data_IF_107228453748
#
_entry.id   IF_107228453748
#
_cell.length_a   1.000
_cell.length_b   1.000
_cell.length_c   1.000
_cell.angle_alpha   90.00
_cell.angle_beta   90.00
_cell.angle_gamma   90.00
#
_symmetry.space_group_name_H-M   'P 1'
#
loop_
_entity.id
_entity.type
_entity.pdbx_description
1 polymer ?
#
# COMPACT_ATOMS: atom_id res chain seq x y z
N UNK A 1 23.52 -3.09 -2.63
CA UNK A 1 23.43 -2.15 -4.01
C UNK A 1 22.92 -2.88 -4.21
N UNK A 2 21.44 -2.83 -5.21
CA UNK A 2 20.93 -2.94 -6.09
C UNK A 2 21.53 -2.50 -7.71
N UNK A 3 20.92 -3.12 -8.62
CA UNK A 3 20.98 -2.92 -10.18
C UNK A 3 20.95 -1.32 -10.25
N UNK A 4 19.39 -0.93 -9.55
CA UNK A 4 18.47 0.48 -9.67
C UNK A 4 19.57 1.20 -8.78
N UNK A 5 20.24 0.85 -7.71
CA UNK A 5 21.31 1.41 -6.99
C UNK A 5 22.00 2.62 -7.93
N UNK A 6 22.73 1.04 -9.13
CA UNK A 6 23.95 1.21 -10.10
C UNK A 6 23.47 2.35 -11.10
N UNK A 7 22.09 2.26 -11.58
CA UNK A 7 21.71 3.29 -12.18
C UNK A 7 21.38 4.43 -12.16
N UNK A 8 20.81 4.62 -10.89
CA UNK A 8 20.98 5.62 -10.02
C UNK A 8 22.27 6.28 -10.11
N UNK A 9 23.42 6.00 -9.86
CA UNK A 9 24.37 6.52 -9.48
C UNK A 9 25.18 6.65 -11.23
N UNK A 10 24.39 6.65 -12.47
CA UNK A 10 25.28 6.76 -13.24
C UNK A 10 24.05 7.95 -13.59
N UNK A 11 23.29 8.17 -13.41
CA UNK A 11 22.14 9.04 -13.56
C UNK A 11 22.40 10.38 -13.49
N UNK A 12 22.87 10.34 -12.00
CA UNK A 12 22.86 11.31 -11.04
C UNK A 12 24.42 11.76 -11.42
N UNK A 13 25.18 10.86 -11.81
CA UNK A 13 26.55 11.36 -12.63
C UNK A 13 26.51 12.14 -13.81
N UNK A 14 25.91 11.42 -14.60
CA UNK A 14 25.74 12.15 -16.20
C UNK A 14 24.87 13.67 -15.73
N UNK A 15 23.71 13.65 -14.49
CA UNK A 15 23.09 14.89 -14.83
C UNK A 15 24.02 16.08 -13.92
N UNK A 16 25.12 15.44 -13.16
CA UNK A 16 26.23 16.59 -12.86
C UNK A 16 26.83 16.73 -13.49
N UNK A 17 27.46 15.97 -14.41
CA UNK A 17 28.22 16.16 -15.70
C UNK A 17 27.33 17.26 -16.81
N UNK A 18 26.33 16.70 -17.07
CA UNK A 18 25.26 17.89 -18.01
C UNK A 18 24.98 19.20 -17.36
N UNK A 19 25.08 19.39 -16.10
CA UNK A 19 24.88 20.60 -15.16
C UNK A 19 25.98 21.09 -14.96
N UNK A 20 27.59 20.64 -14.96
CA UNK A 20 28.65 21.26 -15.15
C UNK A 20 29.32 21.97 -16.35
N UNK A 21 28.44 20.94 -17.63
CA UNK A 21 28.28 21.46 -19.05
C UNK A 21 27.54 22.72 -19.16
N UNK A 22 26.01 22.88 -18.84
CA UNK A 22 25.44 23.93 -18.78
C UNK A 22 25.08 25.29 -17.97
N UNK A 23 25.45 24.87 -16.93
CA UNK A 23 25.43 26.14 -15.59
C UNK A 23 24.86 26.10 -14.71
N UNK A 24 24.33 26.68 -13.95
CA UNK A 24 23.19 26.92 -12.71
C UNK A 24 22.16 27.70 -13.02
N UNK A 25 22.33 28.88 -13.79
CA UNK A 25 21.59 29.40 -14.14
C UNK A 25 20.01 29.12 -15.39
N UNK A 26 20.77 28.51 -16.37
CA UNK A 26 20.08 28.06 -17.53
C UNK A 26 18.88 26.28 -16.47
N UNK A 27 19.52 25.61 -15.72
CA UNK A 27 18.83 24.38 -14.71
C UNK A 27 18.08 25.34 -14.11
N UNK A 28 18.51 26.00 -13.22
CA UNK A 28 17.58 27.21 -12.34
C UNK A 28 16.37 27.95 -12.87
N UNK A 29 16.67 28.63 -14.17
CA UNK A 29 15.84 29.05 -15.44
C UNK A 29 14.64 27.63 -15.54
N UNK A 30 15.08 27.00 -16.11
CA UNK A 30 14.56 25.54 -16.37
C UNK A 30 13.27 24.92 -15.56
N UNK A 31 14.18 24.92 -14.03
CA UNK A 31 13.02 24.00 -13.04
C UNK A 31 12.32 25.43 -12.89
N UNK A 32 12.14 26.76 -12.83
CA UNK A 32 11.01 27.90 -12.83
C UNK A 32 10.54 27.46 -13.63
N UNK A 33 10.69 27.61 -14.92
CA UNK A 33 10.03 27.34 -16.52
C UNK A 33 8.98 25.96 -16.45
N UNK A 34 9.27 25.04 -15.76
CA UNK A 34 8.97 23.89 -15.60
C UNK A 34 7.60 24.04 -14.66
N UNK A 35 7.89 24.51 -13.40
CA UNK A 35 7.01 24.74 -12.06
C UNK A 35 5.78 25.60 -12.93
N UNK A 36 5.95 26.72 -13.23
CA UNK A 36 5.64 27.49 -14.31
C UNK A 36 4.24 26.79 -15.47
N UNK A 37 5.37 26.08 -16.19
CA UNK A 37 4.23 25.30 -16.78
C UNK A 37 3.58 23.88 -16.32
N UNK A 38 3.90 23.53 -15.38
CA UNK A 38 2.61 22.59 -14.54
C UNK A 38 1.69 23.39 -13.60
N UNK A 39 2.17 24.95 -13.03
CA UNK A 39 0.96 25.67 -12.48
C UNK A 39 0.23 25.75 -13.67
N UNK A 40 0.44 26.39 -15.00
CA UNK A 40 -0.46 26.66 -16.13
C UNK A 40 -1.29 25.59 -16.75
N UNK A 41 -0.47 24.31 -16.63
CA UNK A 41 -1.46 23.10 -16.90
C UNK A 41 -2.36 22.79 -15.94
N UNK A 42 -2.28 22.93 -14.48
CA UNK A 42 -3.32 23.04 -13.74
C UNK A 42 -4.66 24.37 -13.88
N UNK A 43 -4.06 25.02 -14.66
CA UNK A 43 -5.34 26.19 -14.77
C UNK A 43 -6.01 26.17 -16.08
N UNK A 44 -5.38 25.09 -17.09
CA UNK A 44 -5.71 25.06 -18.07
C UNK A 44 -6.49 24.10 -18.18
N UNK A 45 -6.38 22.64 -17.27
CA UNK A 45 -7.75 21.75 -17.31
C UNK A 45 -9.16 21.90 -16.87
N UNK A 46 -9.54 22.97 -16.48
CA UNK A 46 -10.88 22.88 -16.28
C UNK A 46 -11.64 23.59 -18.21
N UNK A 47 -10.83 24.31 -18.52
CA UNK A 47 -11.20 24.09 -19.86
C UNK A 47 -10.90 23.10 -21.20
N UNK A 48 -10.17 22.17 -20.84
CA UNK A 48 -9.76 21.00 -21.44
C UNK A 48 -10.76 20.01 -21.09
N UNK A 49 -11.14 19.93 -20.00
CA UNK A 49 -12.06 18.71 -19.06
C UNK A 49 -13.34 18.33 -20.12
N UNK A 50 -14.22 19.67 -20.35
CA UNK A 50 -15.31 19.57 -21.28
C UNK A 50 -15.05 18.39 -22.82
N UNK A 51 -13.84 18.70 -23.32
CA UNK A 51 -13.52 18.24 -24.97
C UNK A 51 -12.77 16.85 -23.99
N UNK A 52 -12.42 16.59 -23.12
CA UNK A 52 -11.72 15.30 -22.46
C UNK A 52 -12.67 14.44 -21.85
N UNK A 53 -13.88 14.88 -21.55
CA UNK A 53 -14.94 14.24 -21.47
C UNK A 53 -15.24 13.52 -22.45
N UNK A 54 -15.09 13.12 -23.61
CA UNK A 54 -15.97 12.72 -24.67
C UNK A 54 -14.70 11.55 -24.81
N UNK A 55 -13.75 11.29 -24.32
CA UNK A 55 -13.04 10.10 -24.54
C UNK A 55 -13.50 9.16 -23.41
N UNK A 56 -13.00 7.78 -23.38
CA UNK A 56 -12.76 6.83 -22.41
C UNK A 56 -11.90 7.57 -21.62
N UNK A 57 -11.63 6.83 -20.08
CA UNK A 57 -10.89 6.77 -19.31
C UNK A 57 -9.78 7.07 -19.61
N UNK A 58 -9.26 5.56 -19.81
CA UNK A 58 -8.03 5.54 -20.18
C UNK A 58 -7.22 6.35 -21.12
N UNK A 59 -8.02 6.68 -22.49
CA UNK A 59 -7.41 7.75 -23.09
C UNK A 59 -7.26 8.95 -22.73
N UNK A 60 -8.11 9.36 -21.94
CA UNK A 60 -8.70 10.89 -21.74
C UNK A 60 -7.16 10.90 -20.49
N UNK A 61 -6.84 10.02 -19.39
CA UNK A 61 -5.79 9.50 -18.41
C UNK A 61 -4.41 10.46 -19.54
N UNK A 62 -4.21 9.01 -20.45
CA UNK A 62 -2.94 9.15 -21.46
C UNK A 62 -2.89 10.79 -21.63
N UNK A 63 -4.09 11.57 -22.47
CA UNK A 63 -4.32 12.67 -23.22
C UNK A 63 -3.77 13.41 -22.10
N UNK A 64 -4.27 13.64 -21.11
CA UNK A 64 -4.20 15.10 -19.88
C UNK A 64 -2.87 14.95 -19.66
N UNK A 65 -2.18 13.52 -19.23
CA UNK A 65 -0.57 13.29 -19.06
C UNK A 65 0.43 14.00 -20.18
N UNK A 66 -0.38 13.85 -21.20
CA UNK A 66 0.94 13.87 -22.13
C UNK A 66 0.85 15.48 -22.60
N UNK A 67 -0.48 15.83 -22.37
CA UNK A 67 -0.78 17.34 -22.39
C UNK A 67 -0.11 18.59 -21.33
N UNK A 68 -0.06 17.78 -19.96
CA UNK A 68 0.63 18.38 -18.65
C UNK A 68 2.48 17.77 -19.31
N UNK A 69 2.67 17.02 -19.46
CA UNK A 69 4.39 17.00 -20.09
C UNK A 69 4.90 18.02 -20.45
N UNK A 70 3.89 18.03 -21.96
CA UNK A 70 4.63 19.13 -23.29
C UNK A 70 4.11 20.75 -22.72
N UNK A 71 3.12 21.02 -21.95
CA UNK A 71 3.68 22.29 -21.18
C UNK A 71 4.37 22.58 -20.51
N UNK A 72 4.90 21.40 -19.60
CA UNK A 72 5.79 21.53 -18.18
C UNK A 72 7.20 21.57 -19.15
N UNK A 73 7.22 20.66 -20.47
CA UNK A 73 8.49 20.78 -21.38
C UNK A 73 8.91 21.86 -22.00
N UNK A 74 7.70 22.56 -22.43
CA UNK A 74 7.45 23.54 -23.41
C UNK A 74 8.31 25.06 -22.00
N UNK A 75 7.89 24.91 -20.78
CA UNK A 75 8.27 25.57 -19.65
C UNK A 75 9.40 25.66 -19.25
N UNK A 76 9.97 24.77 -19.22
CA UNK A 76 11.66 24.56 -18.80
C UNK A 76 12.27 24.81 -19.91
N UNK A 77 11.77 24.26 -21.57
CA UNK A 77 12.69 24.82 -22.52
C UNK A 77 13.08 26.54 -22.92
N UNK A 78 11.52 27.18 -22.34
CA UNK A 78 11.89 28.77 -22.12
C UNK A 78 12.31 29.19 -21.24
N UNK A 79 12.33 28.73 -19.67
CA UNK A 79 13.10 28.89 -18.56
C UNK A 79 14.51 28.89 -18.77
N UNK A 80 15.10 27.57 -19.38
CA UNK A 80 16.44 27.24 -20.02
C UNK A 80 16.94 28.39 -20.80
N UNK A 81 15.96 28.21 -22.07
CA UNK A 81 16.53 30.04 -22.69
C UNK A 81 17.25 31.25 -22.18
N UNK A 82 15.83 31.54 -21.14
CA UNK A 82 16.54 32.80 -20.56
C UNK A 82 17.58 32.56 -19.58
N UNK A 83 17.31 31.86 -18.51
CA UNK A 83 19.02 31.04 -18.28
C UNK A 83 19.88 31.21 -19.18
N UNK A 84 20.13 31.03 -19.97
CA UNK A 84 21.37 31.09 -20.64
C UNK A 84 21.74 32.27 -21.55
N UNK A 85 20.68 32.90 -21.65
CA UNK A 85 20.33 34.41 -21.86
C UNK A 85 21.48 35.22 -20.35
N UNK A 86 20.60 34.87 -19.61
CA UNK A 86 21.86 35.66 -18.43
C UNK A 86 23.11 34.72 -18.07
N UNK A 87 23.33 33.75 -18.47
CA UNK A 87 24.83 32.90 -18.48
C UNK A 87 25.75 33.71 -19.06
N UNK A 88 25.21 33.63 -20.47
CA UNK A 88 25.90 34.54 -21.74
C UNK A 88 26.59 35.68 -21.25
N UNK A 89 25.85 36.28 -20.33
CA UNK A 89 26.30 37.66 -19.83
C UNK A 89 27.70 37.66 -18.82
N UNK A 90 27.66 36.50 -18.30
CA UNK A 90 28.45 36.08 -17.62
C UNK A 90 30.09 35.19 -18.02
N UNK A 91 30.15 35.49 -19.15
CA UNK A 91 30.79 34.58 -19.54
C UNK A 91 32.76 34.85 -19.74
N UNK A 92 32.95 36.28 -19.51
CA UNK A 92 34.19 36.74 -19.14
C UNK A 92 35.05 36.93 -17.59
N UNK A 93 33.64 36.57 -16.80
CA UNK A 93 34.02 36.39 -15.75
C UNK A 93 34.59 35.26 -14.80
N UNK A 94 35.23 35.20 -13.37
CA UNK A 94 35.46 34.07 -12.58
C UNK A 94 34.20 33.81 -12.42
N UNK A 95 33.19 34.12 -12.20
CA UNK A 95 31.74 33.93 -12.24
C UNK A 95 31.16 32.86 -13.18
N UNK A 96 31.69 32.61 -14.35
CA UNK A 96 31.30 31.34 -15.13
C UNK A 96 31.54 30.02 -14.73
N UNK A 97 32.78 29.42 -13.82
CA UNK A 97 33.66 28.67 -12.65
C UNK A 97 32.88 28.34 -11.98
N UNK A 98 32.49 29.33 -10.65
CA UNK A 98 31.01 29.23 -9.94
C UNK A 98 29.98 28.81 -10.78
N UNK A 99 29.49 29.23 -11.93
CA UNK A 99 28.05 28.79 -12.45
C UNK A 99 28.14 27.18 -12.92
N UNK A 100 29.16 27.09 -13.07
CA UNK A 100 29.66 25.39 -13.53
C UNK A 100 29.41 24.72 -12.51
N UNK A 101 30.18 24.77 -11.49
CA UNK A 101 30.17 24.37 -10.47
C UNK A 101 28.70 24.08 -9.64
N UNK A 102 28.07 25.04 -9.37
CA UNK A 102 26.71 24.91 -9.25
C UNK A 102 25.81 24.44 -9.54
N UNK A 103 26.03 24.91 -11.09
CA UNK A 103 25.23 23.89 -12.20
C UNK A 103 25.86 21.74 -11.65
N UNK A 104 26.81 21.62 -11.90
CA UNK A 104 26.77 20.19 -11.01
C UNK A 104 26.20 19.61 -9.69
N UNK A 105 26.20 20.94 -9.06
CA UNK A 105 25.12 20.76 -7.67
C UNK A 105 23.90 20.53 -8.07
N UNK A 106 23.03 21.97 -8.63
CA UNK A 106 21.56 21.62 -9.20
C UNK A 106 21.49 20.75 -9.97
N UNK A 107 21.56 19.86 -10.96
CA UNK A 107 21.87 19.10 -11.43
C UNK A 107 21.82 17.71 -10.96
N UNK A 108 22.95 17.52 -10.24
CA UNK A 108 22.57 16.45 -8.75
C UNK A 108 21.66 16.13 -8.22
N UNK A 109 21.12 17.40 -7.47
CA UNK A 109 20.10 17.59 -6.75
C UNK A 109 18.50 17.54 -7.22
N UNK A 110 18.61 18.20 -8.85
CA UNK A 110 17.59 17.59 -9.67
C UNK A 110 17.51 16.51 -10.34
N UNK A 111 18.20 16.09 -10.19
CA UNK A 111 18.15 14.18 -10.49
C UNK A 111 17.76 13.28 -9.28
N UNK A 112 18.10 13.59 -7.65
CA UNK A 112 17.85 13.30 -6.87
C UNK A 112 16.47 13.26 -6.41
N UNK A 113 15.76 14.31 -6.83
CA UNK A 113 14.62 15.13 -6.65
C UNK A 113 13.33 13.89 -7.68
N UNK A 114 13.77 13.89 -8.90
CA UNK A 114 13.61 13.21 -9.91
C UNK A 114 13.23 11.46 -9.30
N UNK A 115 14.40 11.05 -8.81
CA UNK A 115 14.78 9.65 -8.26
C UNK A 115 13.82 8.99 -7.11
N UNK A 116 14.02 10.47 -5.99
CA UNK A 116 13.04 10.26 -4.91
C UNK A 116 11.29 10.04 -5.53
N UNK A 117 10.94 10.73 -6.86
CA UNK A 117 9.78 10.84 -7.12
C UNK A 117 9.27 9.39 -7.38
N UNK A 118 10.14 9.32 -8.96
CA UNK A 118 10.13 8.41 -9.44
C UNK A 118 10.29 6.80 -8.22
N UNK A 119 11.07 6.82 -7.79
CA UNK A 119 11.77 5.62 -6.94
C UNK A 119 10.62 5.40 -5.27
N UNK A 120 9.61 6.50 -5.14
CA UNK A 120 8.74 6.16 -4.57
C UNK A 120 7.51 5.82 -4.67
N UNK A 121 7.31 6.30 -6.17
CA UNK A 121 5.52 5.59 -7.01
C UNK A 121 6.15 4.03 -7.65
N UNK A 122 7.27 3.88 -7.80
CA UNK A 122 7.56 2.71 -8.34
C UNK A 122 7.55 1.30 -6.83
N UNK A 123 8.06 1.93 -6.21
CA UNK A 123 7.82 0.83 -4.45
C UNK A 123 6.61 1.06 -4.17
N UNK A 124 5.72 1.74 -4.95
CA UNK A 124 4.53 1.86 -4.29
C UNK A 124 3.40 1.32 -5.27
N UNK A 125 4.29 1.01 -6.78
CA UNK A 125 3.28 0.75 -8.12
C UNK A 125 2.92 -0.89 -7.78
N UNK A 126 2.32 -1.51 -8.96
CA UNK A 126 1.71 -2.70 -9.09
C UNK A 126 2.56 -3.60 -9.91
N UNK A 127 4.20 -3.26 -10.35
CA UNK A 127 4.79 -4.17 -11.17
C UNK A 127 5.51 -4.87 -9.62
N UNK A 128 5.32 -5.47 -9.25
CA UNK A 128 6.75 -6.39 -8.03
C UNK A 128 7.72 -6.34 -8.71
N UNK A 129 8.37 -6.61 -9.21
CA UNK A 129 9.68 -6.65 -9.98
C UNK A 129 10.36 -5.51 -9.70
N UNK A 130 9.57 -4.37 -10.04
CA UNK A 130 9.66 -2.51 -9.88
C UNK A 130 10.08 -2.27 -8.33
N UNK A 131 8.83 -2.58 -7.76
CA UNK A 131 8.47 -2.18 -6.63
C UNK A 131 9.49 -3.09 -5.54
N UNK A 132 10.25 -4.27 -5.81
CA UNK A 132 11.09 -4.46 -5.24
C UNK A 132 12.46 -4.43 -5.32
N UNK A 133 12.89 -3.75 -6.44
CA UNK A 133 14.19 -2.79 -6.47
C UNK A 133 14.09 -1.62 -6.12
N UNK A 134 12.86 -0.99 -6.01
CA UNK A 134 12.94 0.34 -5.47
C UNK A 134 12.69 0.32 -4.08
N UNK A 135 11.96 -0.77 -3.24
CA UNK A 135 11.72 -0.90 -2.42
C UNK A 135 13.34 -1.10 -1.29
N UNK A 136 13.99 -1.58 -2.11
CA UNK A 136 15.65 -2.52 -1.83
C UNK A 136 16.65 -1.33 -1.64
N UNK A 137 16.48 -0.39 -2.36
CA UNK A 137 17.24 0.85 -2.98
C UNK A 137 17.94 1.27 -1.93
N UNK A 138 19.36 1.42 -1.75
CA UNK A 138 20.09 1.94 -0.72
C UNK A 138 19.66 4.04 -1.05
N UNK A 139 19.74 4.06 -1.90
CA UNK A 139 19.46 5.47 -2.58
C UNK A 139 17.96 6.15 -2.02
N UNK A 140 16.92 5.28 -2.58
CA UNK A 140 15.88 5.96 -2.48
C UNK A 140 15.51 5.65 -1.23
N UNK A 141 15.90 4.57 -0.11
CA UNK A 141 15.46 4.36 1.40
C UNK A 141 16.96 5.80 1.96
N UNK A 142 17.31 6.12 1.62
CA UNK A 142 18.36 7.57 2.45
C UNK A 142 17.59 8.24 1.77
N UNK A 143 16.70 8.44 0.58
CA UNK A 143 15.98 9.95 0.65
C UNK A 143 14.59 9.98 1.27
N UNK A 144 14.34 9.20 1.26
CA UNK A 144 12.68 8.48 1.80
C UNK A 144 12.74 9.05 3.77
N UNK A 145 14.26 8.94 4.18
CA UNK A 145 14.44 9.63 5.31
C UNK A 145 14.59 10.96 5.82
N UNK A 146 14.60 11.21 4.51
CA UNK A 146 14.87 13.06 4.54
C UNK A 146 14.00 13.76 4.00
N UNK A 147 13.64 13.03 2.81
CA UNK A 147 12.49 13.72 2.18
C UNK A 147 11.04 12.97 2.33
N UNK A 148 9.98 13.48 2.62
CA UNK A 148 8.21 13.12 2.70
C UNK A 148 8.13 12.25 1.79
N UNK A 149 6.95 11.28 2.13
CA UNK A 149 6.94 10.08 0.85
C UNK A 149 6.25 10.60 -0.21
N UNK A 150 6.75 10.64 -1.42
CA UNK A 150 5.81 10.74 -2.77
C UNK A 150 4.27 10.62 -2.25
N UNK A 151 3.96 9.67 -2.28
CA UNK A 151 2.92 8.90 -2.19
C UNK A 151 1.93 9.73 -1.41
N UNK A 152 2.49 10.48 -0.54
CA UNK A 152 1.11 11.03 -0.06
C UNK A 152 1.16 12.93 -0.38
N UNK A 153 2.22 13.17 -1.81
CA UNK A 153 1.45 14.30 -2.76
C UNK A 153 1.04 13.95 -3.85
N UNK A 154 1.19 12.51 -3.83
CA UNK A 154 0.13 11.20 -5.12
C UNK A 154 -0.96 11.24 -4.74
N UNK A 155 -1.68 11.30 -3.28
CA UNK A 155 -2.82 10.60 -2.85
C UNK A 155 -3.39 12.06 -3.13
N UNK A 156 -2.72 13.30 -2.46
CA UNK A 156 -3.37 14.27 -2.94
C UNK A 156 -3.51 15.04 -4.26
N UNK A 157 -3.19 14.21 -5.31
CA UNK A 157 -2.98 14.71 -6.69
C UNK A 157 -3.81 13.90 -7.00
N UNK A 158 -4.63 12.64 -6.59
CA UNK A 158 -5.60 11.68 -7.18
C UNK A 158 -5.39 10.14 -7.28
N UNK A 159 -6.30 9.49 -6.78
CA UNK A 159 -6.53 8.07 -6.59
C UNK A 159 -6.79 7.75 -8.57
N UNK A 160 -5.55 7.59 -9.06
CA UNK A 160 -5.53 6.89 -10.70
C UNK A 160 -4.59 5.97 -10.25
N UNK A 161 -4.19 5.69 -9.18
CA UNK A 161 -3.09 4.74 -9.30
C UNK A 161 -3.51 3.51 -7.95
N UNK A 162 -4.44 3.70 -7.47
CA UNK A 162 -4.51 2.39 -5.94
C UNK A 162 -6.03 1.48 -6.97
N UNK A 163 -5.86 1.01 -7.76
CA UNK A 163 -6.91 -0.47 -8.50
C UNK A 163 -6.49 -1.91 -7.75
N UNK A 164 -6.24 -1.37 -5.98
CA UNK A 164 -5.54 -2.72 -5.95
C UNK A 164 -6.96 -2.84 -4.81
N UNK A 165 -7.30 -2.27 -3.95
CA UNK A 165 -8.37 -2.56 -3.30
C UNK A 165 -7.65 -2.79 -1.65
N UNK A 166 -6.02 -2.93 -1.27
CA UNK A 166 -5.52 -3.29 -0.25
C UNK A 166 -5.47 -1.84 0.58
N UNK A 167 -5.49 -1.83 1.82
CA UNK A 167 -5.54 -0.18 2.50
C UNK A 167 -3.30 -0.11 2.03
N UNK A 168 -3.14 0.97 2.53
CA UNK A 168 -1.97 1.22 2.43
C UNK A 168 -1.34 1.30 3.68
N UNK A 169 -0.90 -0.27 4.01
CA UNK A 169 -0.14 -0.62 5.53
C UNK A 169 1.12 0.74 5.79
N UNK A 170 1.65 0.71 5.12
CA UNK A 170 3.25 1.86 5.55
C UNK A 170 2.82 3.39 4.55
N UNK A 171 2.78 4.14 4.96
CA UNK A 171 3.28 5.84 4.34
C UNK A 171 5.20 5.79 4.39
N UNK A 172 5.31 5.74 3.27
CA UNK A 172 6.50 5.06 2.36
C UNK A 172 6.78 4.02 1.88
N UNK A 173 7.82 3.95 2.48
CA UNK A 173 8.50 2.30 2.24
C UNK A 173 8.02 1.70 3.03
N UNK A 174 8.00 0.46 2.65
CA UNK A 174 8.22 -0.96 3.52
C UNK A 174 9.45 -1.21 4.43
N UNK A 175 9.01 -1.54 6.19
CA UNK A 175 10.45 -2.31 6.58
C UNK A 175 10.94 -3.62 5.53
N UNK A 176 12.23 -3.43 5.60
CA UNK A 176 12.67 -4.79 5.06
C UNK A 176 12.61 -5.55 6.02
N UNK A 177 11.77 -6.61 5.23
CA UNK A 177 11.77 -7.86 6.32
C UNK A 177 12.64 -8.66 6.84
N UNK A 178 12.19 -8.96 8.30
CA UNK A 178 13.14 -9.45 9.62
C UNK A 178 13.50 -10.94 8.70
N UNK A 179 15.04 -10.77 9.81
CA UNK A 179 15.20 -12.61 9.20
C UNK A 179 14.41 -13.40 9.27
N UNK A 180 14.23 -14.34 9.06
CA UNK A 180 13.24 -15.23 8.51
C UNK A 180 13.84 -16.57 9.87
N UNK A 181 12.46 -16.98 10.71
CA UNK A 181 12.27 -18.00 11.25
C UNK A 181 11.77 -19.22 10.97
N UNK A 182 12.30 -20.24 11.86
CA UNK A 182 11.48 -21.55 11.29
C UNK A 182 9.89 -21.52 11.43
N UNK A 183 9.48 -21.62 10.20
CA UNK A 183 8.06 -22.16 10.24
C UNK A 183 7.70 -24.20 10.32
N UNK A 184 6.51 -24.25 11.12
CA UNK A 184 5.89 -25.34 10.71
C UNK A 184 6.10 -26.34 9.64
N UNK A 185 6.21 -27.51 9.44
CA UNK A 185 6.52 -27.86 8.11
C UNK A 185 5.27 -28.24 7.80
N UNK A 186 4.53 -28.32 6.96
CA UNK A 186 2.87 -28.31 5.95
C UNK A 186 1.75 -29.39 6.57
N UNK A 187 2.40 -30.63 6.67
CA UNK A 187 1.64 -31.80 7.98
C UNK A 187 1.56 -31.22 9.28
N UNK A 188 2.41 -30.64 9.88
CA UNK A 188 2.12 -30.03 11.11
C UNK A 188 1.43 -28.85 11.07
N UNK A 189 1.94 -28.05 9.83
CA UNK A 189 0.28 -26.54 9.98
C UNK A 189 -0.88 -27.11 9.47
N UNK A 190 -1.04 -28.09 8.52
CA UNK A 190 -2.45 -28.49 8.87
C UNK A 190 -3.19 -29.23 9.96
N UNK A 191 -2.20 -30.00 10.39
CA UNK A 191 -2.58 -30.54 12.06
C UNK A 191 -3.06 -29.16 13.22
N UNK A 192 -2.29 -28.25 13.22
CA UNK A 192 -2.89 -27.14 13.98
C UNK A 192 -4.18 -26.33 12.92
N UNK A 193 -3.76 -26.35 11.80
CA UNK A 193 -5.43 -25.73 10.91
C UNK A 193 -6.81 -26.59 11.54
N UNK A 194 -6.96 -27.78 11.25
CA UNK A 194 -7.92 -28.83 12.00
C UNK A 194 -8.64 -28.22 12.88
N UNK A 195 -7.97 -27.42 13.86
CA UNK A 195 -8.64 -27.20 14.86
C UNK A 195 -10.06 -25.90 14.60
N UNK A 196 -9.50 -25.15 13.66
CA UNK A 196 -10.15 -23.75 13.31
C UNK A 196 -10.75 -23.70 11.94
N UNK A 197 -10.94 -24.88 11.19
CA UNK A 197 -11.29 -25.18 9.55
C UNK A 197 -12.71 -24.85 10.19
N UNK A 198 -13.32 -25.67 10.64
CA UNK A 198 -15.16 -25.25 11.04
C UNK A 198 -15.57 -24.22 11.13
N UNK A 199 -14.30 -23.15 12.26
CA UNK A 199 -14.57 -21.91 12.48
C UNK A 199 -14.95 -21.22 11.44
N UNK A 200 -13.67 -21.12 10.10
CA UNK A 200 -13.41 -20.53 9.20
C UNK A 200 -14.02 -20.40 8.11
N UNK A 201 -14.45 -18.95 7.91
CA UNK A 201 -15.71 -18.66 6.93
C UNK A 201 -15.03 -18.31 5.65
N UNK A 202 -15.61 -18.08 4.46
CA UNK A 202 -15.36 -17.43 3.73
C UNK A 202 -16.64 -16.24 3.61
N UNK A 203 -16.03 -14.89 3.40
CA UNK A 203 -16.84 -13.78 4.16
C UNK A 203 -16.80 -13.28 2.10
N UNK A 204 -18.07 -12.97 1.60
CA UNK A 204 -18.56 -12.37 0.25
C UNK A 204 -18.97 -10.58 0.15
N UNK A 205 -18.63 -10.04 -0.31
CA UNK A 205 -19.22 -8.54 -0.07
C UNK A 205 -19.44 -8.15 -1.52
N UNK A 206 -21.19 -7.82 -2.20
CA UNK A 206 -21.60 -6.62 -2.98
C UNK A 206 -20.77 -5.74 -2.68
N UNK A 207 -20.08 -5.05 -3.07
CA UNK A 207 -19.86 -3.96 -3.27
C UNK A 207 -20.12 -2.81 -4.20
N UNK A 208 -19.66 -1.61 -4.30
CA UNK A 208 -20.36 -0.67 -5.66
C UNK A 208 -20.11 -1.08 -7.01
N UNK A 209 -19.33 -1.70 -7.51
CA UNK A 209 -18.89 -2.26 -8.54
C UNK A 209 -18.38 -3.77 -9.07
N UNK A 210 -17.69 -4.52 -8.08
CA UNK A 210 -17.05 -5.61 -7.64
C UNK A 210 -17.49 -6.23 -6.52
N UNK A 211 -17.77 -7.83 -6.49
CA UNK A 211 -17.44 -9.01 -5.75
C UNK A 211 -16.26 -8.80 -4.82
N UNK A 212 -16.47 -8.37 -3.60
CA UNK A 212 -15.26 -8.13 -3.10
C UNK A 212 -15.10 -10.16 -1.55
N UNK A 213 -13.92 -10.16 -1.89
CA UNK A 213 -14.03 -12.05 -1.37
C UNK A 213 -12.88 -11.85 -0.26
N UNK A 214 -13.17 -12.37 0.94
CA UNK A 214 -12.45 -12.38 2.02
C UNK A 214 -12.30 -13.89 3.00
N UNK A 215 -11.55 -13.84 3.89
CA UNK A 215 -11.82 -14.70 4.92
C UNK A 215 -12.31 -14.14 5.85
N UNK A 216 -13.36 -14.97 7.26
CA UNK A 216 -13.11 -14.65 8.74
C UNK A 216 -13.35 -15.92 9.48
N UNK A 217 -13.30 -15.38 10.45
CA UNK A 217 -13.82 -16.77 11.54
C UNK A 217 -14.53 -16.46 12.27
N UNK A 218 -15.07 -17.60 13.09
CA UNK A 218 -16.02 -17.61 14.33
C UNK A 218 -15.22 -16.88 15.68
N UNK A 219 -16.15 -15.65 16.31
CA UNK A 219 -15.13 -15.28 17.50
C UNK A 219 -16.27 -15.52 18.55
N UNK A 220 -17.60 -15.70 18.51
CA UNK A 220 -18.79 -15.66 19.43
C UNK A 220 -19.56 -16.85 19.11
N UNK A 221 -20.69 -17.37 19.18
CA UNK A 221 -22.04 -18.13 18.38
C UNK A 221 -22.86 -16.81 17.52
N UNK A 222 -22.74 -17.15 16.26
CA UNK A 222 -23.36 -16.12 15.22
C UNK A 222 -22.54 -14.85 15.24
N UNK A 223 -21.28 -14.72 15.40
CA UNK A 223 -20.35 -13.39 15.35
C UNK A 223 -18.88 -14.14 14.89
N UNK A 224 -19.14 -13.07 13.93
CA UNK A 224 -17.14 -13.70 12.55
C UNK A 224 -16.84 -12.14 12.32
N UNK A 225 -15.15 -12.38 12.76
CA UNK A 225 -14.39 -11.34 12.55
C UNK A 225 -13.94 -11.21 11.17
N UNK A 226 -13.69 -10.64 10.56
CA UNK A 226 -12.97 -10.15 9.22
C UNK A 226 -12.09 -8.67 9.55
N UNK A 227 -11.80 -8.52 8.30
CA UNK A 227 -11.33 -7.17 7.90
C UNK A 227 -12.06 -6.39 7.46
N UNK A 228 -12.35 -4.94 8.14
CA UNK A 228 -13.12 -4.08 7.43
C UNK A 228 -13.14 -3.69 6.04
N UNK A 229 -11.73 -3.91 5.44
CA UNK A 229 -11.62 -3.37 4.05
C UNK A 229 -12.63 -4.60 3.06
N UNK A 230 -12.51 -5.79 3.41
CA UNK A 230 -13.14 -6.84 2.54
C UNK A 230 -15.08 -6.54 2.57
N UNK A 231 -15.60 -5.85 3.24
CA UNK A 231 -16.95 -5.56 3.53
C UNK A 231 -17.01 -4.08 3.21
N UNK A 232 -16.04 -3.37 2.91
CA UNK A 232 -15.87 -1.82 2.93
C UNK A 232 -16.89 -0.95 2.02
N UNK A 233 -18.16 -0.79 1.89
CA UNK A 233 -19.05 0.11 0.86
C UNK A 233 -20.40 -1.14 0.82
N UNK A 234 -20.31 -2.36 1.74
CA UNK A 234 -21.11 -3.41 1.06
C UNK A 234 -22.48 -3.26 1.45
N UNK A 235 -23.23 -3.52 -0.14
CA UNK A 235 -24.84 -3.42 0.23
C UNK A 235 -25.25 -4.55 0.60
N UNK A 236 -24.51 -5.81 0.30
CA UNK A 236 -25.06 -7.11 1.02
C UNK A 236 -23.64 -7.66 1.41
N UNK A 237 -23.75 -8.66 2.61
CA UNK A 237 -22.87 -9.52 3.12
C UNK A 237 -23.04 -11.06 3.11
N UNK A 238 -22.44 -11.87 2.60
CA UNK A 238 -22.57 -12.74 2.89
C UNK A 238 -21.51 -13.75 3.71
N UNK A 239 -21.73 -15.06 4.28
CA UNK A 239 -20.42 -15.41 5.20
C UNK A 239 -21.04 -17.12 4.58
N UNK A 240 -19.95 -18.02 4.09
CA UNK A 240 -19.87 -19.06 3.81
C UNK A 240 -19.19 -20.18 4.60
N UNK A 241 -19.49 -21.40 5.28
CA UNK A 241 -18.94 -22.01 6.01
C UNK A 241 -18.11 -23.44 4.62
N UNK A 242 -17.38 -23.92 5.13
CA UNK A 242 -16.49 -25.00 4.12
C UNK A 242 -18.22 -25.96 3.80
N UNK A 243 -18.29 -26.19 2.21
CA UNK A 243 -19.34 -27.14 2.20
C UNK A 243 -20.82 -26.80 2.12
N UNK A 244 -20.77 -25.66 2.78
CA UNK A 244 -22.17 -25.41 3.00
C UNK A 244 -22.56 -24.23 2.15
N UNK A 245 -23.98 -23.49 2.11
CA UNK A 245 -24.54 -22.47 1.70
C UNK A 245 -23.89 -21.50 2.28
N UNK A 246 -24.48 -19.97 1.52
CA UNK A 246 -23.75 -18.77 1.89
C UNK A 246 -25.03 -18.49 2.83
N UNK A 247 -24.90 -17.46 4.26
CA UNK A 247 -25.89 -16.80 4.99
C UNK A 247 -25.57 -15.78 4.63
N UNK A 248 -26.85 -14.77 5.10
CA UNK A 248 -26.70 -13.19 5.05
C UNK A 248 -25.82 -12.62 6.27
N UNK A 249 -24.78 -11.77 6.22
CA UNK A 249 -24.03 -10.78 7.58
C UNK A 249 -24.82 -10.01 7.93
N UNK A 250 -24.62 -9.20 8.69
CA UNK A 250 -24.79 -8.21 9.20
C UNK A 250 -23.41 -7.42 9.51
N UNK A 251 -23.18 -6.41 9.40
CA UNK A 251 -21.51 -5.73 9.97
C UNK A 251 -22.54 -4.82 11.59
N UNK A 252 -22.07 -5.11 12.60
CA UNK A 252 -22.32 -4.37 13.67
C UNK A 252 -21.03 -4.23 14.40
N UNK A 253 -19.92 -4.11 13.85
CA UNK A 253 -19.12 -3.13 13.95
C UNK A 253 -17.99 -3.17 12.66
N UNK A 254 -17.54 -1.66 12.48
CA UNK A 254 -16.69 -1.35 11.44
C UNK A 254 -15.70 -0.41 12.18
N UNK A 255 -14.73 -0.53 11.94
CA UNK A 255 -13.18 -0.04 12.40
C UNK A 255 -12.38 0.74 10.94
N UNK A 256 -12.49 1.57 10.90
CA UNK A 256 -11.71 1.36 8.90
C UNK A 256 -10.13 2.06 9.10
N UNK A 257 -10.17 2.13 10.84
CA UNK A 257 -8.64 2.79 11.52
C UNK A 257 -7.84 1.50 11.93
N UNK A 258 -8.55 0.47 12.57
CA UNK A 258 -7.71 -0.94 12.65
C UNK A 258 -7.24 -1.65 11.63
N UNK A 259 -8.61 -1.44 10.50
CA UNK A 259 -9.05 -2.27 9.41
C UNK A 259 -9.85 -3.66 10.57
N UNK A 260 -10.87 -3.66 10.99
CA UNK A 260 -11.22 -5.02 11.82
C UNK A 260 -12.75 -4.45 11.56
N UNK A 261 -13.61 -5.24 10.85
CA UNK A 261 -15.18 -5.82 11.03
C UNK A 261 -15.62 -6.89 12.11
N UNK A 262 -16.96 -6.57 12.67
CA UNK A 262 -17.82 -7.93 13.47
C UNK A 262 -18.76 -8.11 12.38
N UNK A 263 -18.99 -9.32 11.91
CA UNK A 263 -20.61 -9.55 11.26
C UNK A 263 -21.37 -10.17 12.39
N UNK A 264 -22.30 -9.72 12.33
CA UNK A 264 -23.63 -10.88 12.85
C UNK A 264 -24.15 -11.73 11.71
N UNK A 265 -24.05 -12.91 11.81
CA UNK A 265 -24.59 -14.47 10.92
C UNK A 265 -25.65 -15.21 12.08
N UNK A 266 -26.68 -14.84 11.85
CA UNK A 266 -27.90 -15.64 12.18
C UNK A 266 -27.48 -17.19 11.80
N UNK A 267 -27.84 -18.28 12.82
CA UNK A 267 -27.45 -19.51 12.81
C UNK A 267 -26.68 -20.05 12.16
N UNK A 268 -24.98 -19.39 12.44
CA UNK A 268 -23.94 -19.68 11.72
C UNK A 268 -23.35 -21.07 12.09
N UNK A 269 -23.58 -21.23 13.31
CA UNK A 269 -23.61 -22.98 13.95
C UNK A 269 -21.98 -23.53 13.37
N UNK A 270 -20.92 -22.38 13.28
CA UNK A 270 -19.50 -22.71 13.72
C UNK A 270 -19.14 -22.76 14.88
N UNK A 271 -18.05 -23.18 15.48
CA UNK A 271 -17.78 -23.05 16.71
C UNK A 271 -17.15 -22.24 17.23
N UNK A 272 -16.97 -20.77 18.14
CA UNK A 272 -15.95 -19.46 18.08
C UNK A 272 -14.51 -20.34 18.58
N UNK A 273 -13.53 -19.36 17.90
CA UNK A 273 -12.20 -19.29 18.39
C UNK A 273 -11.86 -18.93 19.31
N UNK A 274 -10.97 -18.60 20.10
CA UNK A 274 -10.38 -17.89 21.36
C UNK A 274 -9.38 -17.19 20.82
N UNK A 275 -9.22 -16.05 20.48
CA UNK A 275 -7.85 -15.05 20.51
C UNK A 275 -7.22 -15.27 21.45
N UNK A 276 -5.86 -15.17 21.22
CA UNK A 276 -4.70 -15.18 22.08
C UNK A 276 -4.84 -13.92 23.31
N UNK A 277 -4.78 -14.19 24.59
CA UNK A 277 -4.54 -12.83 25.14
C UNK A 277 -3.75 -11.88 25.63
N UNK A 278 -2.33 -12.58 24.83
CA UNK A 278 -1.14 -12.16 24.95
C UNK A 278 -0.62 -11.69 22.99
N UNK A 279 -0.04 -10.71 22.97
CA UNK A 279 0.36 -10.56 21.20
C UNK A 279 1.81 -12.17 21.38
N UNK A 280 1.76 -12.64 20.37
CA UNK A 280 2.69 -13.90 19.75
C UNK A 280 4.00 -13.18 19.62
N UNK A 281 5.18 -13.62 20.53
CA UNK A 281 6.30 -13.31 20.18
C UNK A 281 7.09 -13.80 18.68
N UNK A 282 8.48 -13.66 18.15
CA UNK A 282 9.14 -13.63 17.84
C UNK A 282 9.61 -15.61 17.59
N UNK A 283 9.44 -15.88 16.52
CA UNK A 283 9.18 -17.80 16.44
C UNK A 283 7.78 -18.44 16.82
N UNK A 284 7.00 -17.92 17.40
CA UNK A 284 5.60 -18.48 17.74
C UNK A 284 5.67 -18.63 15.99
N UNK A 285 5.10 -20.46 16.09
CA UNK A 285 4.29 -21.13 14.59
C UNK A 285 3.18 -21.41 15.06
N UNK A 286 2.58 -21.34 13.86
CA UNK A 286 1.20 -21.70 13.66
C UNK A 286 0.82 -22.05 11.92
N UNK A 287 -0.33 -22.12 11.64
CA UNK A 287 -1.42 -22.12 10.23
C UNK A 287 -1.73 -20.49 10.09
N UNK A 288 -2.11 -20.17 9.08
CA UNK A 288 -3.09 -19.30 8.67
C UNK A 288 -3.84 -20.07 7.64
N UNK A 289 -5.16 -19.66 7.62
CA UNK A 289 -6.47 -19.95 7.06
C UNK A 289 -6.81 -19.32 6.27
N UNK A 290 -7.03 -19.36 5.16
CA UNK A 290 -7.93 -18.48 4.04
C UNK A 290 -8.74 -19.14 2.76
N UNK A 291 -9.04 -18.54 2.39
CA UNK A 291 -9.74 -18.83 1.04
C UNK A 291 -8.99 -17.57 0.12
N UNK A 292 -7.70 -17.80 -0.40
CA UNK A 292 -7.22 -17.79 -1.52
C UNK A 292 -8.45 -17.05 -3.02
N UNK A 293 -8.18 -16.04 -3.31
CA UNK A 293 -9.16 -15.40 -4.65
C UNK A 293 -10.34 -15.44 -4.67
N UNK A 294 -11.38 -16.21 -3.39
CA UNK A 294 -12.28 -16.55 -2.97
C UNK A 294 -13.07 -18.10 -3.27
N UNK A 295 -11.41 -18.90 -3.83
CA UNK A 295 -11.62 -19.97 -4.01
C UNK A 295 -11.96 -21.28 -3.01
N UNK A 296 -11.12 -21.77 -2.84
CA UNK A 296 -11.34 -23.20 -1.87
C UNK A 296 -10.75 -23.17 -0.47
N UNK A 297 -10.30 -23.51 0.64
CA UNK A 297 -9.85 -23.18 2.16
C UNK A 297 -8.62 -23.71 1.52
N UNK A 298 -7.69 -22.71 2.00
CA UNK A 298 -6.14 -23.16 2.13
C UNK A 298 -5.73 -22.72 3.50
N UNK A 299 -4.55 -23.46 3.57
CA UNK A 299 -3.24 -23.47 4.56
C UNK A 299 -2.29 -23.12 4.79
N UNK A 300 -1.77 -22.09 5.11
CA UNK A 300 -0.25 -21.78 5.18
C UNK A 300 0.57 -22.12 5.95
N UNK A 301 1.66 -22.15 6.33
CA UNK A 301 2.22 -22.57 7.42
C UNK A 301 2.94 -21.48 7.31
N UNK A 302 2.82 -20.81 8.87
CA UNK A 302 2.96 -19.82 9.44
C UNK A 302 4.08 -19.66 10.48
N UNK A 303 5.01 -18.57 11.02
CA UNK A 303 5.72 -18.13 12.37
C UNK A 303 5.61 -16.48 11.85
N UNK A 304 5.46 -16.07 13.41
CA UNK A 304 5.82 -14.63 13.58
C UNK A 304 7.14 -14.57 13.57
N UNK A 305 7.48 -13.30 12.66
CA UNK A 305 8.83 -12.97 12.49
C UNK A 305 9.25 -11.49 12.84
N UNK A 306 8.50 -10.52 13.04
CA UNK A 306 8.34 -9.27 13.69
C UNK A 306 6.93 -8.74 14.62
N UNK A 307 7.53 -8.32 15.28
CA UNK A 307 6.37 -7.21 15.50
C UNK A 307 6.66 -5.67 15.64
N UNK A 308 6.10 -4.51 14.93
CA UNK A 308 6.29 -3.18 15.10
C UNK A 308 4.81 -2.63 14.87
N UNK A 309 4.92 -1.18 15.46
CA UNK A 309 3.83 0.11 15.12
C UNK A 309 4.18 0.40 13.84
N UNK A 310 3.25 0.02 12.72
CA UNK A 310 3.00 0.42 11.31
C UNK A 310 2.23 1.46 11.56
N UNK A 311 3.06 2.55 10.70
CA UNK A 311 2.20 3.92 10.19
C UNK A 311 2.01 4.18 9.26
N UNK A 312 0.58 4.13 9.12
CA UNK A 312 0.07 3.54 7.93
C UNK A 312 -1.54 4.70 7.11
N UNK A 313 -1.72 4.23 6.26
CA UNK A 313 -3.47 5.31 6.34
C UNK A 313 -4.51 4.08 6.89
N UNK A 314 -5.69 5.03 7.17
CA UNK A 314 -7.26 3.83 7.42
C UNK A 314 -7.16 3.13 5.45
N UNK A 315 -8.29 2.10 5.47
CA UNK A 315 -8.80 1.79 4.62
C UNK A 315 -9.38 2.59 3.57
N UNK A 316 -9.58 3.62 4.01
CA UNK A 316 -9.91 4.50 2.68
C UNK A 316 -8.82 5.90 2.60
N UNK A 317 -7.63 5.71 2.70
CA UNK A 317 -6.58 6.48 2.43
C UNK A 317 -6.88 8.10 3.30
N UNK A 318 -7.71 7.98 3.57
CA UNK A 318 -8.03 9.56 4.65
C UNK A 318 -7.23 9.87 5.41
N UNK A 319 -7.20 9.15 6.79
CA UNK A 319 -6.24 9.56 8.05
C UNK A 319 -4.79 8.46 8.21
N UNK A 320 -4.52 9.28 8.68
CA UNK A 320 -2.66 8.12 9.35
C UNK A 320 -3.19 7.93 10.34
N UNK A 321 -2.68 6.20 10.60
CA UNK A 321 -3.05 6.04 11.35
C UNK A 321 -1.76 5.10 11.82
N UNK A 322 -2.00 4.62 13.41
CA UNK A 322 -0.71 3.78 13.98
C UNK A 322 -1.45 2.61 14.36
N UNK A 323 -0.68 1.50 13.86
CA UNK A 323 -1.01 0.09 14.44
C UNK A 323 -0.21 -0.52 14.78
N UNK A 324 -0.20 -1.70 15.69
CA UNK A 324 0.75 -3.11 15.82
C UNK A 324 0.39 -4.19 15.06
N UNK A 325 1.15 -4.47 14.48
CA UNK A 325 1.00 -5.59 13.46
C UNK A 325 2.06 -6.37 13.53
N UNK A 326 1.82 -7.74 13.04
CA UNK A 326 2.49 -8.83 13.58
C UNK A 326 3.18 -9.14 11.71
N UNK A 327 4.58 -9.25 11.65
CA UNK A 327 4.85 -9.71 10.34
C UNK A 327 5.34 -11.60 10.60
N UNK A 328 4.28 -11.89 9.59
CA UNK A 328 4.47 -13.59 9.60
C UNK A 328 5.67 -14.14 8.56
N UNK A 329 6.26 -14.98 8.27
CA UNK A 329 6.95 -15.52 7.58
C UNK A 329 5.68 -16.93 7.01
N UNK A 330 4.47 -16.80 6.04
CA UNK A 330 4.07 -17.20 5.46
C UNK A 330 3.23 -16.75 4.41
N UNK A 331 3.10 -17.55 3.05
CA UNK A 331 2.74 -17.42 1.88
C UNK A 331 0.94 -16.65 1.83
N UNK A 332 0.34 -15.49 1.50
CA UNK A 332 -0.15 -14.79 1.75
C UNK A 332 -1.01 -14.61 0.15
N UNK A 333 -2.19 -15.24 0.21
CA UNK A 333 -3.00 -14.41 -1.38
C UNK A 333 -3.71 -13.43 -0.67
N UNK A 334 -4.42 -12.62 -1.91
CA UNK A 334 -5.47 -11.93 -1.88
C UNK A 334 -6.77 -13.03 -1.78
N UNK A 335 -7.97 -12.42 -0.46
CA UNK A 335 -9.10 -13.75 -0.34
C UNK A 335 -8.48 -14.26 1.28
N UNK A 336 -7.40 -14.19 1.34
CA UNK A 336 -6.85 -14.86 3.10
C UNK A 336 -7.15 -13.42 3.87
N UNK A 337 -7.17 -12.04 3.32
CA UNK A 337 -7.46 -11.18 4.23
C UNK A 337 -8.97 -11.29 5.37
N UNK A 338 -8.47 -11.16 7.10
CA UNK A 338 -9.62 -11.61 8.16
C UNK A 338 -9.68 -12.81 7.87
N UNK A 339 -8.24 -13.84 7.57
CA UNK A 339 -8.03 -15.26 7.86
C UNK A 339 -7.59 -15.49 9.68
N UNK A 340 -7.61 -16.31 9.97
CA UNK A 340 -7.10 -16.34 11.41
C UNK A 340 -5.84 -17.17 11.27
N UNK A 341 -4.67 -16.62 11.85
CA UNK A 341 -3.25 -16.97 12.44
C UNK A 341 -3.62 -18.06 13.88
N UNK A 342 -3.92 -19.63 13.21
CA UNK A 342 -3.38 -20.17 14.70
C UNK A 342 -2.50 -20.56 14.82
N UNK A 343 -2.28 -20.64 16.25
CA UNK A 343 -0.71 -20.92 17.16
C UNK A 343 -1.27 -22.34 17.36
N UNK A 344 -0.22 -23.13 17.73
CA UNK A 344 -0.14 -24.12 18.43
C UNK A 344 -0.82 -24.56 19.29
N UNK A 345 -1.06 -23.57 20.22
CA UNK A 345 -2.47 -24.05 21.11
C UNK A 345 -3.45 -24.17 21.05
N UNK A 346 -4.05 -23.92 19.82
CA UNK A 346 -5.32 -23.74 19.45
C UNK A 346 -6.13 -21.91 19.37
N UNK A 347 -5.30 -21.11 19.67
CA UNK A 347 -5.71 -19.87 19.94
C UNK A 347 -5.23 -19.00 18.68
N UNK A 348 -6.45 -18.12 18.57
CA UNK A 348 -6.24 -17.16 17.45
C UNK A 348 -4.79 -16.32 17.64
N UNK A 349 -3.49 -16.45 17.28
CA UNK A 349 -2.70 -15.51 17.13
C UNK A 349 -2.43 -13.75 16.50
N UNK A 350 -3.56 -13.90 15.81
CA UNK A 350 -3.62 -12.90 14.61
C UNK A 350 -4.73 -13.22 13.67
N UNK A 351 -4.96 -11.48 12.92
CA UNK A 351 -5.93 -11.49 11.81
C UNK A 351 -5.07 -11.20 10.93
N UNK A 352 -5.00 -12.14 9.23
CA UNK A 352 -3.98 -11.77 8.45
C UNK A 352 -4.96 -10.41 7.75
N UNK A 353 -4.02 -9.53 6.95
CA UNK A 353 -4.41 -8.49 6.62
C UNK A 353 -3.44 -8.61 5.60
N UNK A 354 -2.97 -8.47 4.74
CA UNK A 354 -2.25 -8.69 3.55
C UNK A 354 -0.92 -9.03 3.56
N UNK A 355 0.05 -8.99 2.17
CA UNK A 355 1.05 -9.62 2.18
C UNK A 355 1.97 -8.81 1.77
N UNK A 356 3.44 -8.93 1.79
CA UNK A 356 4.20 -7.89 1.67
C UNK A 356 4.52 -7.51 0.29
N UNK A 357 5.00 -6.41 -0.36
CA UNK A 357 5.34 -5.87 -1.80
C UNK A 357 6.53 -6.23 -2.13
N UNK A 358 7.49 -6.48 -1.02
CA UNK A 358 8.81 -7.00 -1.66
C UNK A 358 9.21 -8.51 -1.37
N UNK A 359 7.97 -9.69 -0.86
CA UNK A 359 8.66 -10.67 -0.46
C UNK A 359 7.62 -11.69 -0.41
N UNK A 360 6.94 -12.46 -1.09
CA UNK A 360 5.91 -13.38 -1.18
C UNK A 360 5.66 -14.44 0.10
N UNK A 361 6.95 -14.64 0.95
CA UNK A 361 6.76 -15.65 1.89
C UNK A 361 6.56 -14.68 3.43
N UNK A 362 6.11 -12.80 3.12
CA UNK A 362 6.08 -12.57 4.24
C UNK A 362 4.71 -12.10 4.28
N UNK A 363 3.95 -11.93 5.65
CA UNK A 363 2.01 -11.47 5.43
C UNK A 363 2.67 -10.93 6.46
N UNK A 364 1.57 -10.02 6.47
CA UNK A 364 0.76 -9.09 7.89
C UNK A 364 -0.52 -9.55 8.72
N UNK A 365 -0.57 -9.45 10.01
CA UNK A 365 -1.63 -9.92 10.81
C UNK A 365 -1.69 -8.88 11.42
N UNK A 366 -3.02 -8.33 11.90
CA UNK A 366 -3.37 -7.87 13.36
C UNK A 366 -3.19 -8.75 14.49
N UNK A 367 -2.80 -7.70 15.40
CA UNK A 367 -2.48 -8.44 16.93
C UNK A 367 -3.83 -8.41 17.15
N UNK A 368 -3.90 -9.65 18.14
CA UNK A 368 -4.84 -10.60 18.98
C UNK A 368 -5.60 -9.88 19.89
N UNK A 369 -4.64 -8.99 20.37
CA UNK A 369 -5.02 -8.26 21.81
C UNK A 369 -5.44 -6.68 21.20
N UNK A 370 -5.34 -6.37 20.01
CA UNK A 370 -5.63 -5.14 19.35
C UNK A 370 -7.23 -5.40 19.03
N UNK A 371 -7.46 -6.57 18.08
CA UNK A 371 -8.81 -7.49 17.75
C UNK A 371 -9.79 -7.49 18.68
N UNK A 372 -9.47 -8.15 19.90
CA UNK A 372 -10.21 -7.70 21.31
C UNK A 372 -10.65 -7.22 21.91
N UNK A 373 -9.64 -6.02 21.89
CA UNK A 373 -10.39 -4.99 22.22
C UNK A 373 -11.25 -4.07 21.15
N UNK A 374 -11.09 -4.23 20.11
CA UNK A 374 -11.65 -4.05 19.44
C UNK A 374 -13.47 -3.64 18.96
N UNK A 375 -13.59 -5.63 19.20
CA UNK A 375 -14.73 -6.49 18.73
C UNK A 375 -15.65 -6.79 20.01
N UNK A 376 -14.80 -6.86 20.91
CA UNK A 376 -15.44 -7.60 22.72
C UNK A 376 -16.57 -7.05 22.95
N UNK A 377 -16.91 -5.39 22.74
CA UNK A 377 -17.97 -4.44 23.30
C UNK A 377 -18.71 -4.45 22.65
N UNK A 378 -18.96 -5.33 21.61
CA UNK A 378 -20.05 -5.36 20.03
C UNK A 378 -20.33 -6.28 19.81
N UNK A 379 -19.82 -7.93 21.03
CA UNK A 379 -20.61 -8.63 20.88
C UNK A 379 -21.90 -8.42 21.58
N UNK A 380 -23.03 -9.28 21.01
CA UNK A 380 -24.43 -9.30 21.24
C UNK A 380 -24.96 -8.32 20.83
N UNK A 381 -24.58 -7.57 19.79
CA UNK A 381 -25.18 -6.05 19.32
C UNK A 381 -25.30 -7.10 17.94
N UNK A 382 -27.14 -6.58 17.09
CA UNK A 382 -27.55 -7.35 15.60
C UNK A 382 -27.74 -6.34 14.83
N UNK A 383 -28.00 -5.11 15.30
CA UNK A 383 -28.25 -3.80 14.21
C UNK A 383 -26.89 -3.26 13.46
N UNK A 384 -27.48 -3.14 12.30
CA UNK A 384 -26.45 -2.55 11.12
C UNK A 384 -25.43 -1.69 11.83
N UNK A 385 -24.27 -1.25 11.45
CA UNK A 385 -23.66 -0.60 11.10
C UNK A 385 -23.12 -0.20 9.83
N UNK A 386 -22.94 1.56 9.79
CA UNK A 386 -22.70 1.66 8.36
C UNK A 386 -20.84 1.03 8.00
N UNK A 387 -20.51 0.34 6.98
CA UNK A 387 -19.30 -0.09 6.46
C UNK A 387 -18.76 1.23 5.65
N UNK A 388 -19.21 2.36 5.17
CA UNK A 388 -18.38 3.34 4.46
C UNK A 388 -18.90 3.46 3.30
N UNK A 389 -17.42 3.75 3.01
CA UNK A 389 -17.27 4.03 1.27
C UNK A 389 -16.77 3.10 0.65
N UNK A 390 -16.87 2.96 -0.47
CA UNK A 390 -15.97 1.75 -1.73
C UNK A 390 -14.71 2.17 -1.62
N UNK A 391 -13.54 1.34 -1.46
CA UNK A 391 -12.13 1.20 -1.75
C UNK A 391 -11.69 1.59 -2.65
N UNK A 392 -11.42 2.46 -3.26
CA UNK A 392 -11.22 3.19 -4.51
C UNK A 392 -9.60 2.91 -5.26
#
# INVERSE_FOLDING_TARGET
MNLFDVLILVLVAAAILIGIGTGALPQLGGLVGAFAGGALSIWILPFVEPLAATLNATTRAIVVLAGILIVVGIGEAIGSAVGRVVAYRLRGSPLRTVDRAVGGIVGGAQALLVIWLIGGLLAAGPIRSLATQAQTSLIVRGLDRVLPAPTEIAVQLGGLLSDTGIPNLFVGLEPLPAPPVDRPGDPAAEAIARRAEDSTVKVSAITCQFTSSGTGFAVDRDYVVTNAHVVAGAGTIRVALQGSGPLDAVAVYDDPELDIALLWVRGLGAPPLRLASTDPTRGAIGATIGFPHGGSMSVSAAAVTASYLAQGRDIYGERRVSRTILELRAEIDQGDSGGPLILADGTVGGVVFAEARTDDSVGYALTPTAVARAVEPSLGRTGPVDTGSCIR
#
